data_IF_860669872256
#
_entry.id   IF_860669872256
#
_cell.length_a   1.000
_cell.length_b   1.000
_cell.length_c   1.000
_cell.angle_alpha   90.00
_cell.angle_beta   90.00
_cell.angle_gamma   90.00
#
_symmetry.space_group_name_H-M   'P 1'
#
loop_
_entity.id
_entity.type
_entity.pdbx_description
1 polymer ?
#
# COMPACT_ATOMS: atom_id res chain seq x y z
N UNK A 1 11.26 -20.98 21.08
CA UNK A 1 9.77 -20.62 21.57
C UNK A 1 9.30 -22.11 22.17
N UNK A 2 8.32 -22.03 23.33
CA UNK A 2 7.53 -22.55 23.51
C UNK A 2 6.03 -22.71 22.95
N UNK A 3 5.10 -24.22 22.67
CA UNK A 3 3.78 -24.12 21.91
C UNK A 3 3.08 -23.09 22.54
N UNK A 4 3.44 -22.41 23.98
CA UNK A 4 2.60 -21.11 24.30
C UNK A 4 2.65 -20.23 24.03
N UNK A 5 4.24 -19.81 23.73
CA UNK A 5 4.51 -18.81 23.19
C UNK A 5 4.08 -18.35 21.53
N UNK A 6 4.36 -19.04 20.54
CA UNK A 6 3.76 -19.82 19.56
C UNK A 6 2.35 -18.96 19.19
N UNK A 7 1.48 -19.88 19.99
CA UNK A 7 -0.04 -19.55 19.94
C UNK A 7 -0.23 -18.23 20.63
N UNK A 8 0.50 -17.62 21.38
CA UNK A 8 0.67 -16.48 22.23
C UNK A 8 0.53 -15.84 20.98
N UNK A 9 1.80 -15.84 20.29
CA UNK A 9 1.95 -14.71 18.70
C UNK A 9 1.03 -14.41 18.07
N UNK A 10 0.25 -15.84 17.81
CA UNK A 10 -0.76 -15.90 16.47
C UNK A 10 -1.85 -15.48 16.95
N UNK A 11 -1.96 -15.32 18.31
CA UNK A 11 -3.22 -14.80 18.87
C UNK A 11 -2.99 -12.94 18.94
N UNK A 12 -2.04 -12.79 19.13
CA UNK A 12 -1.71 -10.93 18.69
C UNK A 12 -1.75 -10.47 17.96
N UNK A 13 -1.10 -11.62 16.51
CA UNK A 13 -1.65 -11.30 15.25
C UNK A 13 -2.83 -11.47 14.47
N UNK A 14 -3.37 -12.07 14.98
CA UNK A 14 -5.31 -12.67 14.96
C UNK A 14 -6.15 -11.04 15.55
N UNK A 15 -6.01 -10.72 16.76
CA UNK A 15 -6.31 -9.34 16.98
C UNK A 15 -6.01 -7.96 16.52
N UNK A 16 -4.83 -7.89 15.91
CA UNK A 16 -4.69 -6.86 15.03
C UNK A 16 -5.55 -6.94 14.01
N UNK A 17 -5.19 -7.73 13.34
CA UNK A 17 -6.27 -8.12 11.94
C UNK A 17 -7.05 -8.04 12.05
N UNK A 18 -8.03 -8.72 12.77
CA UNK A 18 -9.26 -7.96 13.43
C UNK A 18 -9.65 -7.10 13.41
N UNK A 19 -9.15 -6.37 14.75
CA UNK A 19 -9.21 -4.87 14.84
C UNK A 19 -9.46 -4.08 13.55
N UNK A 20 -8.22 -4.17 13.43
CA UNK A 20 -7.85 -3.11 12.26
C UNK A 20 -8.83 -3.17 11.18
N UNK A 21 -8.95 -4.47 10.65
CA UNK A 21 -10.14 -4.70 9.44
C UNK A 21 -11.91 -3.88 9.55
N UNK A 22 -11.67 -4.62 10.68
CA UNK A 22 -13.07 -4.02 10.96
C UNK A 22 -13.31 -2.48 11.52
N UNK A 23 -12.32 -1.90 11.94
CA UNK A 23 -12.18 -0.42 12.07
C UNK A 23 -11.99 0.17 10.21
N UNK A 24 -11.45 -0.03 9.75
CA UNK A 24 -11.16 0.56 8.33
C UNK A 24 -12.60 0.41 7.54
N UNK A 25 -13.31 -0.84 7.01
CA UNK A 25 -14.42 -1.20 7.09
C UNK A 25 -15.95 0.05 7.35
N UNK A 26 -15.16 -0.10 8.87
CA UNK A 26 -16.39 1.07 9.53
C UNK A 26 -16.12 2.71 9.14
N UNK A 27 -14.87 3.08 9.42
CA UNK A 27 -14.31 4.26 8.98
C UNK A 27 -14.80 5.11 7.42
N UNK A 28 -14.23 4.20 6.50
CA UNK A 28 -14.74 4.24 5.34
C UNK A 28 -15.85 3.71 4.52
N UNK A 29 -16.68 3.28 4.62
CA UNK A 29 -17.94 1.99 4.59
C UNK A 29 -17.53 1.33 2.96
N UNK A 30 -17.02 0.33 3.80
CA UNK A 30 -16.60 -0.64 3.25
C UNK A 30 -16.78 -2.16 3.66
N UNK A 31 -17.27 -2.40 2.40
CA UNK A 31 -17.88 -3.91 2.16
C UNK A 31 -16.62 -5.00 1.82
N UNK A 32 -15.83 -6.12 2.94
CA UNK A 32 -15.15 -7.25 2.59
C UNK A 32 -15.65 -7.79 2.15
N UNK A 33 -14.95 -8.46 0.60
CA UNK A 33 -15.31 -9.10 -0.48
C UNK A 33 -14.08 -10.03 -0.57
N UNK A 34 -14.02 -11.44 -1.24
CA UNK A 34 -13.09 -11.93 -1.95
C UNK A 34 -12.50 -11.29 -3.19
N UNK A 35 -10.88 -12.14 -2.90
CA UNK A 35 -10.39 -11.40 -4.42
C UNK A 35 -9.44 -12.36 -4.92
N UNK A 36 -9.12 -12.25 -5.99
CA UNK A 36 -8.19 -13.00 -6.85
C UNK A 36 -6.40 -13.11 -6.64
N UNK A 37 -6.29 -14.39 -5.96
CA UNK A 37 -4.53 -14.00 -6.32
C UNK A 37 -4.42 -14.34 -7.76
N UNK A 38 -4.92 -14.95 -8.35
CA UNK A 38 -4.05 -15.19 -9.69
C UNK A 38 -5.16 -14.01 -11.07
N UNK A 39 -4.61 -13.53 -11.83
CA UNK A 39 -5.36 -12.64 -12.89
C UNK A 39 -4.93 -13.53 -14.12
N UNK A 40 -5.49 -13.14 -15.65
CA UNK A 40 -5.30 -13.27 -16.57
C UNK A 40 -4.08 -12.38 -17.35
N UNK A 41 -3.27 -12.95 -17.94
CA UNK A 41 -1.96 -12.32 -18.39
C UNK A 41 -1.97 -11.37 -19.51
N UNK A 42 -1.75 -10.47 -20.08
CA UNK A 42 -2.37 -9.48 -20.87
C UNK A 42 -3.34 -8.65 -20.92
N UNK A 43 -4.33 -8.69 -19.77
CA UNK A 43 -5.20 -7.90 -19.60
C UNK A 43 -4.84 -6.30 -18.91
N UNK A 44 -3.64 -6.18 -18.72
CA UNK A 44 -3.29 -4.20 -18.12
C UNK A 44 -4.15 -4.34 -16.49
N UNK A 45 -4.44 -5.75 -16.10
CA UNK A 45 -5.33 -5.88 -14.72
C UNK A 45 -3.94 -5.62 -13.40
N UNK A 46 -2.96 -6.85 -13.82
CA UNK A 46 -2.21 -6.90 -12.83
C UNK A 46 -1.11 -5.66 -12.54
N UNK A 47 -0.49 -5.15 -11.67
CA UNK A 47 0.24 -3.97 -11.66
C UNK A 47 2.15 -4.56 -11.78
N UNK A 48 2.37 -3.80 -12.68
CA UNK A 48 3.96 -3.88 -13.27
C UNK A 48 4.88 -3.46 -12.28
N UNK A 49 4.17 -2.92 -11.25
CA UNK A 49 5.01 -2.23 -10.64
C UNK A 49 6.13 -0.66 -10.83
N UNK A 50 7.23 -0.98 -10.98
CA UNK A 50 8.33 -0.22 -11.31
C UNK A 50 8.73 -0.98 -12.88
N UNK A 51 8.01 -1.77 -13.46
CA UNK A 51 7.85 -2.40 -15.00
C UNK A 51 9.08 -3.11 -15.13
N UNK A 52 10.04 -3.70 -14.20
CA UNK A 52 11.08 -4.39 -14.28
C UNK A 52 11.11 -5.87 -13.46
N UNK A 53 10.11 -5.61 -12.53
CA UNK A 53 9.91 -7.13 -11.62
C UNK A 53 8.75 -7.80 -12.30
N UNK A 54 9.72 -9.68 -12.06
CA UNK A 54 9.33 -10.77 -12.34
C UNK A 54 7.95 -10.64 -12.08
N UNK A 55 6.71 -11.11 -12.82
CA UNK A 55 5.34 -11.92 -12.34
C UNK A 55 5.37 -13.37 -12.22
N UNK A 56 5.10 -13.45 -11.19
CA UNK A 56 4.90 -15.59 -11.07
C UNK A 56 3.77 -16.15 -11.94
N UNK A 57 4.08 -16.23 -13.12
CA UNK A 57 3.56 -16.62 -14.17
C UNK A 57 3.28 -18.00 -14.53
N UNK A 58 2.36 -18.89 -14.79
CA UNK A 58 2.17 -20.18 -15.67
C UNK A 58 0.94 -20.40 -15.99
N UNK A 59 0.85 -21.57 -16.95
CA UNK A 59 0.22 -21.98 -18.31
C UNK A 59 -1.13 -22.57 -17.59
N UNK A 60 -2.15 -22.56 -17.67
CA UNK A 60 -3.30 -22.72 -17.38
C UNK A 60 -4.14 -23.77 -18.37
N UNK A 61 -4.24 -24.76 -18.08
CA UNK A 61 -4.72 -26.21 -18.50
C UNK A 61 -5.90 -25.70 -19.30
N UNK A 62 -6.78 -25.56 -18.66
CA UNK A 62 -8.58 -25.16 -19.40
C UNK A 62 -9.10 -23.88 -19.82
N UNK A 63 -7.35 -22.91 -19.77
CA UNK A 63 -7.85 -21.90 -20.60
C UNK A 63 -6.90 -21.63 -21.55
N UNK A 64 -6.78 -23.23 -22.28
CA UNK A 64 -5.58 -23.29 -23.39
C UNK A 64 -4.48 -23.11 -23.26
N UNK A 65 -3.74 -23.36 -21.84
CA UNK A 65 -2.69 -23.03 -21.86
C UNK A 65 -2.61 -21.31 -22.03
N UNK A 66 -3.32 -20.67 -22.20
CA UNK A 66 -3.05 -19.72 -21.73
C UNK A 66 -2.64 -18.65 -20.40
N UNK A 67 -1.49 -17.80 -19.71
CA UNK A 67 -0.77 -17.89 -18.58
C UNK A 67 -2.07 -17.18 -17.57
N UNK A 68 -1.95 -17.40 -16.52
CA UNK A 68 -2.55 -16.94 -15.25
C UNK A 68 -0.87 -16.53 -14.65
N UNK A 69 -1.20 -15.21 -13.88
CA UNK A 69 -0.16 -14.09 -13.20
C UNK A 69 -0.72 -13.78 -12.02
N UNK A 70 0.11 -14.55 -10.64
CA UNK A 70 -0.06 -14.07 -9.56
C UNK A 70 0.06 -12.39 -9.16
N UNK A 71 -0.71 -12.01 -8.27
CA UNK A 71 -1.11 -10.69 -8.72
C UNK A 71 -0.08 -9.94 -7.74
N UNK A 72 0.32 -8.54 -8.17
CA UNK A 72 1.33 -8.02 -7.56
C UNK A 72 1.17 -6.65 -6.83
N UNK A 73 -0.48 -6.35 -7.30
CA UNK A 73 -1.39 -5.51 -6.13
C UNK A 73 -2.55 -5.90 -7.21
N UNK A 74 -3.58 -5.41 -6.59
CA UNK A 74 -5.13 -5.57 -7.03
C UNK A 74 -5.71 -3.82 -7.17
N UNK A 75 -4.78 -2.70 -7.47
CA UNK A 75 -5.47 -1.42 -7.44
C UNK A 75 -6.10 -1.50 -8.62
N UNK A 76 -6.07 -2.13 -9.99
CA UNK A 76 -6.80 -1.99 -10.83
C UNK A 76 -7.74 -3.15 -11.19
N UNK A 77 -8.04 -4.20 -10.29
CA UNK A 77 -8.69 -4.68 -10.11
C UNK A 77 -9.56 -4.60 -9.47
N UNK A 78 -9.60 -3.68 -8.31
CA UNK A 78 -10.40 -3.24 -7.27
C UNK A 78 -11.35 -2.69 -7.84
N UNK A 79 -11.20 -1.44 -8.91
CA UNK A 79 -12.07 -0.65 -9.92
C UNK A 79 -12.44 -0.88 -10.53
N UNK A 80 -12.27 -2.26 -11.58
CA UNK A 80 -13.13 -2.76 -12.13
C UNK A 80 -14.25 -3.66 -11.31
N UNK A 81 -13.89 -4.37 -10.50
CA UNK A 81 -15.16 -4.74 -9.20
C UNK A 81 -15.97 -3.79 -8.37
N UNK A 82 -15.40 -3.00 -8.45
CA UNK A 82 -16.48 -1.12 -8.02
C UNK A 82 -17.46 -1.27 -8.79
N UNK A 83 -17.47 -1.24 -10.20
CA UNK A 83 -17.85 -0.88 -11.01
C UNK A 83 -18.90 -2.42 -11.21
N UNK A 84 -18.38 -3.61 -11.53
CA UNK A 84 -18.92 -4.94 -11.31
C UNK A 84 -20.59 -4.88 -10.09
N UNK A 85 -20.22 -4.18 -8.99
CA UNK A 85 -21.01 -4.65 -7.95
C UNK A 85 -22.10 -3.25 -8.15
N UNK A 86 -21.90 -2.23 -8.76
CA UNK A 86 -22.48 -1.24 -8.56
C UNK A 86 -22.65 -0.44 -7.55
N UNK A 87 -21.45 -0.09 -6.91
CA UNK A 87 -21.56 0.71 -5.46
C UNK A 87 -21.89 2.44 -6.26
N UNK A 88 -22.49 2.69 -5.10
CA UNK A 88 -22.73 4.20 -4.89
C UNK A 88 -21.32 4.77 -4.60
N UNK A 89 -21.67 6.22 -4.87
CA UNK A 89 -20.60 7.25 -4.25
C UNK A 89 -20.24 7.06 -2.77
N UNK A 90 -19.11 7.41 -1.96
CA UNK A 90 -19.24 6.96 -1.12
C UNK A 90 -19.55 5.61 -0.28
N UNK A 91 -19.23 4.09 -0.64
CA UNK A 91 -19.30 2.81 -0.90
C UNK A 91 -18.34 2.22 -1.03
N UNK A 92 -17.33 1.16 -1.01
CA UNK A 92 -16.54 1.10 -1.21
C UNK A 92 -16.07 -0.78 -0.62
N UNK A 93 -15.37 -0.86 -0.87
CA UNK A 93 -14.40 -2.89 -1.15
C UNK A 93 -13.08 -2.55 -0.10
N UNK A 94 -13.24 -3.71 0.90
CA UNK A 94 -11.93 -3.98 1.29
C UNK A 94 -11.47 -6.01 0.84
N UNK A 95 -10.22 -5.85 0.88
CA UNK A 95 -10.12 -7.41 -0.14
C UNK A 95 -8.54 -7.84 0.97
N UNK A 96 -8.61 -8.78 1.74
CA UNK A 96 -7.67 -9.79 2.42
C UNK A 96 -6.69 -9.77 0.87
N UNK A 97 -6.27 -9.25 0.12
CA UNK A 97 -4.90 -9.69 -0.81
C UNK A 97 -3.71 -10.24 -0.80
N UNK A 98 -3.55 -11.51 -1.43
CA UNK A 98 -2.44 -11.90 -1.01
C UNK A 98 -1.30 -11.81 -2.18
N UNK A 99 -0.56 -11.36 -2.14
CA UNK A 99 0.49 -11.17 -3.66
C UNK A 99 2.10 -11.83 -3.66
N UNK A 100 2.88 -12.32 -4.62
CA UNK A 100 4.03 -12.57 -4.39
C UNK A 100 4.59 -11.57 -5.39
N UNK A 101 5.70 -11.22 -4.82
CA UNK A 101 6.81 -10.75 -5.56
C UNK A 101 8.20 -11.04 -5.37
N UNK A 102 8.43 -11.88 -6.45
CA UNK A 102 9.46 -12.88 -6.33
C UNK A 102 11.17 -11.76 -6.60
N UNK A 103 11.31 -10.78 -6.64
CA UNK A 103 12.34 -10.05 -6.83
C UNK A 103 12.58 -8.75 -5.95
N UNK A 104 12.00 -9.28 -4.72
CA UNK A 104 11.72 -8.38 -3.63
C UNK A 104 13.22 -8.86 -2.72
N UNK A 105 14.14 -7.54 -2.33
CA UNK A 105 14.50 -8.02 -1.48
C UNK A 105 15.23 -8.76 -0.28
N UNK A 106 15.17 -9.12 0.60
CA UNK A 106 15.09 -10.08 1.71
C UNK A 106 15.88 -9.37 2.80
N UNK A 107 15.05 -8.58 3.81
CA UNK A 107 15.51 -7.77 4.77
C UNK A 107 14.62 -8.01 5.60
N UNK A 108 14.71 -7.55 6.98
CA UNK A 108 13.95 -7.80 8.17
C UNK A 108 12.33 -7.29 8.28
N UNK A 109 12.41 -5.99 6.92
CA UNK A 109 11.25 -5.50 6.82
C UNK A 109 10.26 -5.95 5.04
N UNK A 110 11.15 -6.41 4.52
CA UNK A 110 10.43 -7.25 3.57
C UNK A 110 10.75 -8.84 3.34
N UNK A 111 9.61 -9.39 2.45
CA UNK A 111 9.55 -10.77 1.97
C UNK A 111 8.86 -10.62 0.49
N UNK A 112 8.74 -12.20 -0.11
CA UNK A 112 8.17 -12.50 -1.36
C UNK A 112 6.87 -12.70 -1.01
N UNK A 113 6.61 -12.83 -0.17
CA UNK A 113 4.89 -12.74 -0.05
C UNK A 113 3.92 -11.55 0.77
N UNK A 114 3.61 -11.08 0.33
CA UNK A 114 3.03 -9.79 0.85
C UNK A 114 1.50 -9.80 0.40
N UNK A 115 0.80 -9.02 1.95
CA UNK A 115 -0.20 -9.26 2.40
C UNK A 115 -0.93 -8.00 2.30
N UNK A 116 -1.65 -7.58 1.99
CA UNK A 116 -2.63 -6.11 2.30
C UNK A 116 -4.02 -6.49 2.47
N UNK A 117 -4.61 -5.20 3.60
CA UNK A 117 -6.26 -4.77 3.24
C UNK A 117 -5.73 -3.81 2.45
N UNK A 118 -6.43 -4.13 1.01
CA UNK A 118 -6.25 -3.83 -0.53
C UNK A 118 -7.80 -2.98 -0.53
N UNK A 119 -7.83 -1.79 -0.10
CA UNK A 119 -9.41 -0.77 -0.40
C UNK A 119 -9.82 -0.21 -1.40
N UNK A 120 -10.56 0.11 -2.14
CA UNK A 120 -11.43 1.21 -2.85
C UNK A 120 -12.49 1.76 -2.33
N UNK A 121 -12.53 3.12 -2.57
CA UNK A 121 -13.91 3.59 -2.71
C UNK A 121 -14.01 4.75 -3.59
N UNK A 122 -15.67 4.40 -4.12
CA UNK A 122 -16.11 5.16 -5.31
C UNK A 122 -16.31 6.53 -4.66
N UNK A 123 -15.82 7.67 -5.56
CA UNK A 123 -16.06 9.02 -5.03
C UNK A 123 -16.62 9.55 -5.79
N UNK A 124 -17.34 11.17 -5.85
CA UNK A 124 -17.66 12.04 -6.77
C UNK A 124 -16.50 12.98 -7.41
N UNK A 125 -16.93 13.31 -8.30
CA UNK A 125 -15.97 13.76 -9.31
C UNK A 125 -15.37 15.31 -8.40
N UNK A 126 -16.24 16.07 -7.35
CA UNK A 126 -16.08 17.28 -7.05
C UNK A 126 -14.96 16.57 -5.88
N UNK A 127 -15.01 15.00 -5.55
CA UNK A 127 -13.72 14.70 -4.07
C UNK A 127 -12.19 14.76 -4.86
N UNK A 128 -11.92 14.96 -5.63
CA UNK A 128 -10.92 14.94 -6.42
C UNK A 128 -9.89 15.99 -5.73
N UNK A 129 -9.54 16.32 -4.55
CA UNK A 129 -8.81 17.29 -4.31
C UNK A 129 -8.19 16.05 -3.03
N UNK A 130 -6.93 17.55 -2.83
CA UNK A 130 -5.98 17.26 -1.88
C UNK A 130 -6.41 17.14 -0.47
N UNK A 131 -7.46 17.87 -0.41
CA UNK A 131 -8.07 17.91 0.81
C UNK A 131 -9.16 16.87 1.13
N UNK A 132 -10.01 16.29 0.15
CA UNK A 132 -10.36 14.72 0.18
C UNK A 132 -10.09 13.58 0.58
N UNK A 133 -8.63 13.77 -0.10
CA UNK A 133 -7.11 12.78 0.39
C UNK A 133 -6.69 12.73 1.28
N UNK A 134 -6.62 13.60 2.06
CA UNK A 134 -5.98 14.52 3.36
C UNK A 134 -7.06 13.66 4.57
N UNK A 135 -8.47 14.07 4.44
CA UNK A 135 -9.41 13.41 4.90
C UNK A 135 -9.57 11.73 5.26
N UNK A 136 -9.48 11.00 3.98
CA UNK A 136 -9.73 9.79 3.86
C UNK A 136 -8.07 9.19 4.94
N UNK A 137 -6.86 9.79 4.51
CA UNK A 137 -5.76 9.45 5.17
C UNK A 137 -5.57 9.46 6.65
N UNK A 138 -6.64 10.54 7.10
CA UNK A 138 -6.59 10.95 8.55
C UNK A 138 -7.70 9.75 9.19
N UNK A 139 -8.77 9.51 8.77
CA UNK A 139 -9.44 8.37 9.34
C UNK A 139 -8.87 7.00 8.89
N UNK A 140 -8.08 6.72 8.34
CA UNK A 140 -6.93 5.35 8.24
C UNK A 140 -6.26 5.67 8.99
N UNK A 141 -5.33 6.73 9.40
CA UNK A 141 -4.74 6.98 10.99
C UNK A 141 -5.19 6.88 11.82
N UNK A 142 -6.49 7.29 12.00
CA UNK A 142 -7.29 7.56 13.42
C UNK A 142 -7.69 5.83 13.38
N UNK A 143 -8.24 5.09 12.74
CA UNK A 143 -8.50 3.42 12.63
C UNK A 143 -6.77 2.51 13.17
N UNK A 144 -5.78 3.40 12.68
CA UNK A 144 -4.91 2.66 13.60
C UNK A 144 -4.16 3.22 14.61
N UNK A 145 -4.50 4.00 14.99
CA UNK A 145 -4.45 5.04 16.69
C UNK A 145 -5.60 3.81 17.31
N UNK A 146 -6.48 3.46 17.03
CA UNK A 146 -7.56 3.03 17.86
C UNK A 146 -7.36 1.56 17.98
N UNK A 147 -6.33 1.02 16.95
CA UNK A 147 -5.80 -0.39 16.74
C UNK A 147 -4.78 -0.33 18.03
N UNK A 148 -3.93 0.71 17.97
CA UNK A 148 -3.16 0.42 18.86
C UNK A 148 -3.03 0.68 19.97
N UNK A 149 -3.80 1.20 20.64
CA UNK A 149 -5.01 1.51 21.53
C UNK A 149 -5.48 -0.12 22.20
N UNK A 150 -6.07 -0.74 21.34
CA UNK A 150 -6.91 -1.79 21.18
C UNK A 150 -5.38 -3.13 21.69
N UNK A 151 -4.43 -2.87 20.97
CA UNK A 151 -3.04 -3.77 21.87
C UNK A 151 -2.38 -3.28 23.16
N UNK A 152 -2.69 -2.21 23.26
CA UNK A 152 -1.94 -1.83 24.89
C UNK A 152 -3.19 -2.55 25.47
N UNK A 153 -4.78 -2.25 25.92
CA UNK A 153 -5.50 -3.32 26.55
C UNK A 153 -5.44 -4.65 26.72
N UNK A 154 -5.09 -5.23 25.77
CA UNK A 154 -5.09 -6.74 25.44
C UNK A 154 -3.52 -7.01 25.50
N UNK A 155 -2.49 -6.13 25.49
CA UNK A 155 -1.47 -6.86 26.00
C UNK A 155 -0.17 -5.88 26.46
N UNK A 156 -0.87 -4.95 26.80
CA UNK A 156 0.83 -4.67 27.63
C UNK A 156 1.30 -3.33 27.07
N UNK A 157 1.25 -3.25 25.68
CA UNK A 157 2.51 -2.66 24.68
C UNK A 157 1.98 -1.72 24.40
N UNK A 158 2.97 -0.66 24.69
CA UNK A 158 3.20 0.69 25.02
C UNK A 158 2.55 1.51 23.84
N UNK A 159 1.63 2.37 23.62
CA UNK A 159 1.36 3.28 22.37
C UNK A 159 2.39 4.29 21.72
N UNK A 160 2.92 4.22 21.00
CA UNK A 160 3.84 5.33 20.23
C UNK A 160 3.33 6.40 19.22
N UNK A 161 2.43 5.81 18.97
CA UNK A 161 2.01 6.48 17.86
C UNK A 161 1.44 8.12 18.24
N UNK A 162 2.44 9.74 17.48
CA UNK A 162 1.57 10.61 17.59
C UNK A 162 -0.28 10.57 17.49
N UNK A 163 -0.48 11.39 18.47
CA UNK A 163 -2.23 11.36 18.16
C UNK A 163 -2.58 12.64 16.91
N UNK A 164 -1.59 13.47 16.13
CA UNK A 164 -1.41 13.69 14.65
C UNK A 164 -0.77 13.24 13.86
N UNK A 165 -1.09 12.99 12.85
CA UNK A 165 -0.94 13.14 11.14
C UNK A 165 -0.12 14.08 11.13
N UNK A 166 1.18 13.69 10.64
CA UNK A 166 1.66 15.35 9.69
C UNK A 166 1.34 14.99 7.87
N UNK A 167 1.67 15.94 7.13
CA UNK A 167 1.25 16.33 6.24
C UNK A 167 2.25 16.72 5.35
N UNK A 168 3.14 16.57 4.23
CA UNK A 168 4.20 17.30 3.34
C UNK A 168 4.08 16.83 2.11
N UNK A 169 4.48 17.52 0.53
CA UNK A 169 4.54 17.54 -0.44
C UNK A 169 5.82 16.85 -0.46
N UNK A 170 6.28 15.72 -1.05
CA UNK A 170 7.36 15.70 -1.62
C UNK A 170 8.55 16.73 -2.08
N UNK A 171 7.82 17.40 -2.90
CA UNK A 171 8.92 18.92 -3.53
C UNK A 171 9.06 19.37 -2.00
N UNK A 172 8.44 19.87 -1.47
CA UNK A 172 8.37 20.41 0.01
C UNK A 172 9.86 19.98 0.86
N UNK A 173 10.08 18.25 0.67
CA UNK A 173 10.63 17.52 1.92
C UNK A 173 11.75 17.74 0.86
N UNK A 174 11.96 17.91 -0.66
CA UNK A 174 13.32 18.19 -1.07
C UNK A 174 13.47 19.21 -0.99
N UNK A 175 13.04 20.32 -0.68
CA UNK A 175 13.52 21.94 -0.44
C UNK A 175 13.99 21.67 0.50
N UNK A 176 13.70 21.09 2.33
CA UNK A 176 14.32 21.07 3.16
C UNK A 176 15.26 20.05 3.37
N UNK A 177 15.53 19.53 2.59
CA UNK A 177 16.71 18.44 2.64
C UNK A 177 17.37 18.20 1.31
N UNK A 178 17.62 19.35 0.61
CA UNK A 178 18.43 18.78 -0.52
C UNK A 178 19.44 17.99 -1.15
N UNK A 179 20.18 17.78 0.01
CA UNK A 179 21.50 16.71 -0.02
C UNK A 179 21.07 15.74 0.03
N UNK A 180 20.02 15.19 0.68
CA UNK A 180 19.85 13.96 1.65
C UNK A 180 19.09 13.31 0.15
N UNK A 181 19.32 12.06 0.03
CA UNK A 181 18.22 10.61 -0.88
C UNK A 181 17.47 10.23 -0.39
N UNK A 182 15.81 10.20 -1.14
CA UNK A 182 14.49 10.04 -0.64
C UNK A 182 14.69 9.62 0.41
N UNK A 183 15.45 8.19 0.61
CA UNK A 183 14.70 7.43 2.20
C UNK A 183 15.37 8.19 2.98
N UNK A 184 16.46 8.56 2.93
CA UNK A 184 16.94 9.67 4.30
C UNK A 184 16.25 10.79 4.52
N UNK A 185 15.50 11.53 3.71
CA UNK A 185 14.69 12.28 3.36
C UNK A 185 13.21 11.65 4.39
N UNK A 186 12.57 10.23 3.87
CA UNK A 186 11.61 9.84 4.52
C UNK A 186 12.28 9.90 6.34
N UNK A 187 13.22 9.00 6.19
CA UNK A 187 14.00 8.91 8.02
C UNK A 187 13.77 9.76 8.10
N UNK A 188 14.49 10.98 7.94
CA UNK A 188 14.57 12.22 9.19
C UNK A 188 12.93 12.51 9.12
N UNK A 189 12.50 12.85 8.52
CA UNK A 189 10.45 13.78 8.52
C UNK A 189 9.95 12.52 9.44
N UNK A 190 10.40 11.56 9.22
CA UNK A 190 9.27 10.62 10.33
C UNK A 190 10.07 10.32 11.31
N UNK A 191 11.24 10.35 11.66
CA UNK A 191 11.67 10.39 13.16
C UNK A 191 11.63 12.05 13.90
N UNK A 192 11.36 12.97 13.02
CA UNK A 192 10.86 14.17 13.71
C UNK A 192 9.36 14.29 14.06
N UNK A 193 8.87 13.98 12.95
CA UNK A 193 6.53 14.11 13.57
C UNK A 193 6.35 12.23 13.55
N UNK A 194 7.16 11.50 13.66
CA UNK A 194 6.72 10.13 14.65
C UNK A 194 5.74 9.59 13.50
N UNK A 195 4.92 10.12 12.79
CA UNK A 195 4.21 9.63 11.74
C UNK A 195 4.08 11.12 10.77
N UNK A 196 4.31 10.65 9.31
CA UNK A 196 4.41 11.37 7.96
C UNK A 196 3.22 10.91 6.49
N UNK A 197 2.18 10.99 6.31
CA UNK A 197 2.02 11.07 4.98
C UNK A 197 2.88 11.75 3.86
N UNK A 198 3.52 11.20 3.31
CA UNK A 198 4.25 12.35 2.18
C UNK A 198 3.56 12.24 0.72
N UNK A 199 3.16 13.45 -0.06
CA UNK A 199 2.07 13.55 -1.03
C UNK A 199 3.13 13.44 -1.82
N UNK A 200 2.29 13.86 -3.75
CA UNK A 200 2.99 13.73 -4.58
C UNK A 200 4.06 13.08 -4.85
N UNK A 201 3.75 11.48 -4.76
CA UNK A 201 4.59 10.27 -5.23
C UNK A 201 4.47 9.68 -6.37
N UNK A 202 5.77 9.64 -7.39
CA UNK A 202 5.65 9.43 -8.64
C UNK A 202 5.98 10.41 -9.82
N UNK A 203 5.46 11.82 -9.97
CA UNK A 203 6.01 12.79 -10.91
C UNK A 203 7.90 13.14 -10.20
N UNK A 204 8.36 13.58 -11.04
CA UNK A 204 9.77 14.48 -11.23
C UNK A 204 9.56 15.55 -10.72
N UNK A 205 10.37 15.70 -9.56
CA UNK A 205 10.16 17.43 -8.85
C UNK A 205 11.27 18.16 -9.08
N UNK A 206 11.59 19.02 -8.86
CA UNK A 206 12.39 20.03 -9.47
C UNK A 206 13.89 20.38 -9.59
N UNK A 207 14.06 18.84 -8.94
CA UNK A 207 16.15 18.57 -9.60
C UNK A 207 15.84 17.45 -10.69
N UNK A 208 14.54 17.15 -11.39
CA UNK A 208 14.40 16.29 -12.45
C UNK A 208 13.99 14.51 -12.26
N UNK A 209 14.17 14.51 -10.83
CA UNK A 209 14.07 12.82 -10.20
C UNK A 209 12.90 12.84 -9.36
N UNK A 210 11.92 11.57 -9.33
CA UNK A 210 10.79 11.56 -8.74
C UNK A 210 11.55 11.38 -6.98
N UNK A 211 10.73 11.45 -6.08
CA UNK A 211 10.77 11.24 -4.39
C UNK A 211 10.91 9.34 -4.60
N UNK A 212 10.09 8.42 -5.29
CA UNK A 212 9.64 7.43 -4.96
C UNK A 212 9.32 7.14 -6.77
N UNK A 213 9.22 6.10 -6.94
CA UNK A 213 8.15 5.28 -8.16
C UNK A 213 6.87 4.84 -8.19
N UNK A 214 6.29 5.49 -9.33
CA UNK A 214 4.77 5.25 -9.15
C UNK A 214 4.64 4.40 -10.45
N UNK A 215 3.72 3.51 -10.44
CA UNK A 215 2.59 2.69 -11.95
C UNK A 215 2.22 4.64 -12.51
N UNK A 216 2.30 4.10 -13.68
CA UNK A 216 1.64 5.75 -14.42
C UNK A 216 -0.10 5.42 -14.33
N UNK A 217 -0.38 3.99 -14.68
CA UNK A 217 -2.10 3.67 -14.34
C UNK A 217 -2.97 3.18 -13.70
N UNK A 218 -2.89 3.90 -12.00
CA UNK A 218 -3.66 4.15 -11.06
C UNK A 218 -3.29 5.28 -10.44
N UNK A 219 -2.86 5.43 -9.38
CA UNK A 219 -2.73 6.78 -8.43
C UNK A 219 -2.22 8.00 -9.48
N UNK A 220 -2.84 9.36 -8.86
CA UNK A 220 -2.99 10.59 -9.68
C UNK A 220 -2.01 11.32 -8.99
N UNK A 221 -0.63 11.17 -9.97
CA UNK A 221 0.52 12.14 -9.53
C UNK A 221 0.99 13.21 -10.32
N UNK A 222 -0.16 13.63 -11.57
CA UNK A 222 0.11 14.79 -12.19
C UNK A 222 -0.83 15.76 -12.37
N UNK A 223 -2.42 15.43 -11.28
CA UNK A 223 -2.97 16.63 -11.24
C UNK A 223 -2.70 17.70 -10.31
N UNK A 224 -2.72 18.95 -10.94
CA UNK A 224 -2.71 20.22 -9.69
C UNK A 224 -3.36 20.55 -8.65
N UNK A 225 -3.10 20.70 -7.35
CA UNK A 225 -3.36 20.64 -6.09
C UNK A 225 -3.74 22.61 -5.54
N UNK A 226 -4.58 22.84 -5.03
CA UNK A 226 -5.02 23.98 -4.30
C UNK A 226 -3.63 24.43 -3.50
N UNK A 227 -2.43 23.83 -3.27
CA UNK A 227 -1.74 24.01 -2.46
C UNK A 227 -0.09 24.10 -3.66
N UNK A 228 -0.51 24.04 -5.00
CA UNK A 228 0.80 24.47 -5.55
C UNK A 228 1.34 23.59 -6.24
N UNK A 229 1.37 22.68 -5.61
CA UNK A 229 2.14 21.48 -5.88
C UNK A 229 1.05 20.01 -7.14
N UNK A 230 1.62 19.23 -7.33
CA UNK A 230 0.95 18.30 -8.36
C UNK A 230 0.75 16.46 -7.32
N UNK A 231 -0.29 15.90 -7.64
CA UNK A 231 -0.59 14.71 -7.01
C UNK A 231 -1.64 14.53 -6.39
N UNK A 232 -2.55 13.04 -5.98
CA UNK A 232 -3.54 13.19 -5.41
C UNK A 232 -3.12 12.38 -4.31
N UNK A 233 -1.89 11.57 -4.67
CA UNK A 233 -1.58 10.41 -3.90
C UNK A 233 -0.67 10.41 -2.91
N UNK A 234 -0.55 9.52 -2.23
CA UNK A 234 1.23 9.62 -1.10
C UNK A 234 1.36 8.32 -0.27
N UNK A 235 2.29 8.32 0.52
CA UNK A 235 2.64 7.19 1.22
C UNK A 235 2.82 7.22 2.70
N UNK A 236 2.43 6.49 3.02
CA UNK A 236 2.20 6.57 5.66
C UNK A 236 3.34 6.17 5.42
N UNK A 237 3.76 6.70 6.25
CA UNK A 237 5.12 6.31 6.95
C UNK A 237 4.78 6.90 8.46
N UNK A 238 5.40 5.82 9.04
CA UNK A 238 5.88 5.75 10.67
C UNK A 238 7.48 5.57 11.11
N UNK A 239 8.02 6.58 12.42
CA UNK A 239 9.06 5.97 13.06
C UNK A 239 8.78 4.90 13.78
N UNK A 240 10.14 4.00 13.46
CA UNK A 240 9.65 2.36 14.14
C UNK A 240 10.88 2.29 15.21
N UNK A 241 11.07 2.75 16.32
CA UNK A 241 11.94 2.59 17.14
C UNK A 241 12.75 1.22 17.28
N UNK A 242 11.87 -0.02 16.67
CA UNK A 242 12.84 -0.62 16.97
C UNK A 242 13.84 -1.06 16.12
N UNK A 243 13.95 -0.54 14.61
CA UNK A 243 14.83 -0.68 14.04
C UNK A 243 15.61 0.62 13.54
N UNK A 244 15.20 2.32 14.40
CA UNK A 244 15.80 3.19 14.28
C UNK A 244 15.46 3.70 12.98
N UNK A 245 14.21 3.58 11.99
CA UNK A 245 14.40 3.88 10.65
C UNK A 245 12.54 4.45 10.52
N UNK A 246 12.26 4.81 9.56
CA UNK A 246 11.44 4.64 8.70
C UNK A 246 10.69 3.98 7.91
N UNK A 247 8.82 3.23 8.72
CA UNK A 247 8.78 2.19 7.76
C UNK A 247 7.51 2.62 7.76
N UNK A 248 7.29 2.40 5.97
CA UNK A 248 5.94 2.99 5.31
C UNK A 248 5.18 1.44 5.61
N UNK A 249 3.95 2.45 6.23
CA UNK A 249 2.39 1.37 6.13
C UNK A 249 1.58 1.27 4.98
N UNK A 250 1.24 1.93 4.31
CA UNK A 250 0.85 2.17 3.01
C UNK A 250 0.95 3.14 2.24
N UNK A 251 0.72 2.90 0.62
CA UNK A 251 0.41 3.68 -0.26
C UNK A 251 -1.04 3.99 -0.54
N UNK A 252 -1.59 4.60 -1.04
CA UNK A 252 -2.50 5.37 -1.59
C UNK A 252 -2.96 6.96 -1.68
N UNK A 253 -3.71 6.73 -2.83
CA UNK A 253 -4.09 7.85 -3.79
C UNK A 253 -5.73 7.98 -4.30
N UNK A 254 -5.96 9.31 -4.73
CA UNK A 254 -7.21 9.46 -6.05
C UNK A 254 -6.93 8.56 -7.11
N UNK A 255 -7.34 8.04 -7.52
CA UNK A 255 -7.16 6.94 -8.86
C UNK A 255 -7.13 7.95 -10.02
N UNK A 256 -6.05 7.83 -10.82
CA UNK A 256 -6.28 8.99 -12.30
C UNK A 256 -7.55 8.87 -12.87
N UNK A 257 -8.01 9.45 -14.25
CA UNK A 257 -9.25 9.54 -14.56
C UNK A 257 -8.42 9.81 -15.79
N UNK A 258 -9.14 9.12 -16.81
CA UNK A 258 -8.86 9.37 -18.30
C UNK A 258 -7.94 10.36 -19.10
N UNK A 259 -7.75 11.76 -18.41
CA UNK A 259 -6.91 13.01 -18.87
C UNK A 259 -6.05 12.62 -17.91
N UNK A 260 -5.48 12.15 -16.35
CA UNK A 260 -4.54 11.96 -15.92
C UNK A 260 -4.10 10.56 -16.19
N UNK A 261 -4.88 10.01 -16.75
CA UNK A 261 -4.27 8.29 -17.27
C UNK A 261 -3.52 8.69 -18.53
N UNK A 262 -4.03 9.33 -19.90
CA UNK A 262 -3.33 9.91 -20.76
C UNK A 262 -1.74 10.60 -20.90
N UNK A 263 -2.40 11.49 -19.85
CA UNK A 263 -0.86 12.40 -19.40
C UNK A 263 0.01 11.64 -18.82
N UNK A 264 0.31 10.73 -17.69
CA UNK A 264 0.84 10.17 -17.32
C UNK A 264 1.25 9.36 -17.78
N UNK A 265 0.48 8.10 -18.84
CA UNK A 265 1.38 7.12 -19.92
C UNK A 265 2.04 7.55 -20.78
N UNK A 266 2.15 9.34 -21.25
CA UNK A 266 2.98 10.07 -22.00
C UNK A 266 3.90 10.20 -21.56
N UNK A 267 4.04 10.51 -20.06
CA UNK A 267 5.10 10.50 -19.40
C UNK A 267 5.97 9.45 -19.37
N UNK A 268 5.29 8.51 -18.84
CA UNK A 268 6.18 7.15 -18.91
C UNK A 268 6.27 6.81 -20.24
N UNK A 269 6.21 6.92 -21.27
CA UNK A 269 6.45 6.26 -22.43
C UNK A 269 5.45 4.94 -22.90
N UNK A 270 4.70 4.65 -22.21
CA UNK A 270 3.78 3.40 -22.25
C UNK A 270 1.74 3.55 -22.85
N UNK A 271 1.95 4.38 -23.85
CA UNK A 271 1.34 4.35 -24.46
C UNK A 271 0.10 3.24 -25.08
N UNK A 272 1.10 2.69 -25.11
CA UNK A 272 0.99 0.88 -25.70
C UNK A 272 -0.21 0.57 -24.90
N UNK A 273 -0.34 0.51 -23.76
CA UNK A 273 -1.14 -0.24 -22.40
C UNK A 273 -2.43 0.55 -23.08
N UNK A 274 -2.87 1.58 -23.46
CA UNK A 274 -4.16 2.08 -23.58
C UNK A 274 -5.03 0.80 -24.63
N UNK A 275 -4.48 -0.20 -25.06
CA UNK A 275 -4.98 -1.18 -25.90
C UNK A 275 -5.88 -2.32 -24.82
N UNK A 276 -4.89 -2.55 -23.42
CA UNK A 276 -5.22 -3.35 -22.69
C UNK A 276 -6.50 -2.98 -21.80
N UNK A 277 -7.09 -4.08 -21.24
CA UNK A 277 -8.81 -4.38 -21.24
C UNK A 277 -8.80 -3.14 -19.91
N UNK A 278 -8.10 -2.79 -18.82
CA UNK A 278 -8.57 -1.92 -17.98
C UNK A 278 -7.67 -0.97 -17.91
N UNK A 279 -7.30 -0.26 -18.76
CA UNK A 279 -6.98 0.97 -19.91
C UNK A 279 -8.15 1.47 -21.18
N UNK A 280 -8.70 0.29 -21.26
CA UNK A 280 -9.79 0.69 -22.70
C UNK A 280 -10.98 1.51 -22.04
N UNK A 281 -11.51 0.44 -20.41
CA UNK A 281 -12.07 0.67 -19.98
C UNK A 281 -12.28 1.98 -19.47
N UNK A 282 -11.17 2.29 -19.18
CA UNK A 282 -10.79 3.74 -17.90
C UNK A 282 -11.07 4.60 -19.01
N UNK A 283 -10.75 4.98 -20.77
CA UNK A 283 -10.46 5.59 -20.88
C UNK A 283 -11.68 5.61 -22.26
N UNK A 284 -12.78 4.79 -22.26
CA UNK A 284 -14.16 4.41 -22.46
C UNK A 284 -15.74 5.02 -21.14
N UNK A 285 -14.72 5.66 -20.27
CA UNK A 285 -15.59 6.20 -19.13
C UNK A 285 -16.40 5.20 -18.59
N UNK A 286 -16.07 4.14 -18.28
CA UNK A 286 -16.58 2.78 -18.18
C UNK A 286 -16.62 2.61 -16.57
N UNK A 287 -15.48 3.01 -15.91
CA UNK A 287 -15.01 2.54 -14.73
C UNK A 287 -15.44 3.72 -13.48
N UNK A 288 -15.55 3.81 -12.18
CA UNK A 288 -15.99 4.65 -11.34
C UNK A 288 -14.62 5.65 -10.82
N UNK A 289 -15.16 6.73 -10.48
CA UNK A 289 -13.63 7.73 -9.97
C UNK A 289 -13.56 7.11 -8.58
N UNK A 290 -12.64 6.51 -7.85
CA UNK A 290 -12.25 6.35 -6.54
C UNK A 290 -10.65 6.66 -6.26
N UNK A 291 -10.99 6.52 -4.88
CA UNK A 291 -9.70 6.87 -4.43
C UNK A 291 -9.49 5.16 -3.38
N UNK A 292 -8.07 4.85 -3.39
CA UNK A 292 -7.87 3.45 -3.04
C UNK A 292 -6.64 3.31 -2.71
N UNK A 293 -6.28 2.06 -1.91
CA UNK A 293 -4.56 2.06 -1.44
C UNK A 293 -4.55 0.51 -0.68
N UNK A 294 -3.03 0.15 -0.68
CA UNK A 294 -3.24 -1.12 0.07
C UNK A 294 -2.70 -0.52 1.53
N UNK A 295 -3.03 -1.06 2.18
CA UNK A 295 -2.27 -1.48 3.75
C UNK A 295 -1.47 -2.83 4.32
N UNK A 296 -0.29 -2.99 4.51
CA UNK A 296 0.56 -3.34 4.59
C UNK A 296 0.05 -4.45 5.90
N UNK A 297 -0.65 -5.82 5.81
CA UNK A 297 -0.83 -6.52 7.53
C UNK A 297 0.32 -6.62 7.99
N UNK A 298 1.07 -7.79 7.40
CA UNK A 298 1.96 -8.14 8.60
C UNK A 298 3.11 -6.92 8.64
N UNK A 299 2.95 -5.66 7.74
CA UNK A 299 4.09 -4.51 8.20
C UNK A 299 3.44 -3.75 9.35
N UNK A 300 1.95 -4.00 9.59
CA UNK A 300 1.64 -3.12 10.76
C UNK A 300 1.34 -4.00 11.77
N UNK A 301 1.05 -5.48 12.17
CA UNK A 301 1.44 -6.41 13.16
C UNK A 301 2.97 -6.21 13.49
N UNK A 302 4.04 -6.09 12.35
CA UNK A 302 5.46 -6.08 13.20
C UNK A 302 5.05 -5.03 13.65
N UNK A 303 4.76 -3.45 12.91
CA UNK A 303 4.99 -2.27 14.29
C UNK A 303 3.97 -2.32 15.42
N UNK A 304 2.78 -2.67 15.40
CA UNK A 304 2.14 -2.65 16.64
C UNK A 304 2.12 -3.37 17.48
N UNK A 305 2.89 -5.11 17.69
CA UNK A 305 3.20 -5.75 18.07
C UNK A 305 4.92 -5.88 18.32
N UNK A 306 5.27 -4.34 17.81
CA UNK A 306 7.31 -4.21 18.16
C UNK A 306 7.99 -5.52 17.82
N UNK A 307 7.94 -5.95 16.68
CA UNK A 307 8.75 -6.91 16.10
C UNK A 307 10.03 -6.41 15.37
N UNK A 308 10.85 -7.51 15.35
CA UNK A 308 12.38 -7.06 14.66
C UNK A 308 12.18 -7.83 13.36
N UNK A 309 11.21 -8.43 13.15
CA UNK A 309 11.66 -9.34 11.38
C UNK A 309 9.81 -9.24 10.83
N UNK A 310 9.72 -9.56 9.45
CA UNK A 310 8.64 -9.70 9.83
C UNK A 310 8.17 -11.23 9.36
N UNK A 311 9.11 -12.05 9.51
CA UNK A 311 8.63 -13.40 9.53
C UNK A 311 8.34 -13.72 10.86
N UNK A 312 8.14 -12.73 12.07
CA UNK A 312 7.68 -12.76 13.40
C UNK A 312 6.46 -12.93 13.55
N UNK A 313 5.77 -12.44 12.54
CA UNK A 313 3.98 -11.99 11.96
C UNK A 313 3.91 -12.71 10.51
N UNK A 314 4.24 -13.12 9.51
CA UNK A 314 4.54 -13.71 8.36
C UNK A 314 4.76 -14.73 8.71
N UNK A 315 4.17 -16.28 7.93
CA UNK A 315 4.78 -17.41 7.04
C UNK A 315 5.34 -17.11 6.26
N UNK A 316 6.49 -17.30 5.65
CA UNK A 316 6.91 -17.06 4.46
C UNK A 316 8.28 -18.07 4.21
N UNK A 317 9.11 -18.05 2.93
CA UNK A 317 10.43 -18.95 2.91
C UNK A 317 11.53 -17.54 3.07
N UNK A 318 12.49 -18.31 3.83
CA UNK A 318 13.66 -17.41 3.99
C UNK A 318 15.16 -17.92 3.94
N UNK A 319 15.82 -17.18 3.12
CA UNK A 319 17.22 -17.93 3.19
C UNK A 319 17.94 -18.51 4.46
N UNK A 320 18.51 -19.26 4.22
CA UNK A 320 19.15 -20.18 5.19
C UNK A 320 20.17 -19.29 6.23
N UNK A 321 20.67 -18.05 5.67
CA UNK A 321 21.37 -16.97 6.16
C UNK A 321 20.81 -16.50 7.35
N UNK A 322 19.27 -16.17 6.98
CA UNK A 322 18.57 -14.97 7.67
C UNK A 322 18.07 -15.91 8.71
N UNK A 323 17.87 -17.31 8.73
CA UNK A 323 17.14 -18.21 9.88
C UNK A 323 18.03 -18.84 10.58
N UNK A 324 19.42 -18.26 10.47
CA UNK A 324 20.61 -19.08 11.55
C UNK A 324 20.37 -17.27 12.29
N UNK A 325 20.43 -16.29 11.38
CA UNK A 325 20.78 -15.02 12.05
C UNK A 325 19.90 -15.00 13.25
N UNK A 326 18.45 -15.08 12.40
CA UNK A 326 17.13 -14.95 13.34
C UNK A 326 17.40 -15.84 14.61
N UNK A 327 18.06 -17.03 14.68
CA UNK A 327 18.12 -17.93 15.79
C UNK A 327 18.90 -17.65 16.88
N UNK A 328 20.17 -17.04 16.47
CA UNK A 328 21.21 -16.36 17.13
C UNK A 328 20.45 -15.08 18.08
N UNK A 329 19.70 -14.16 17.38
CA UNK A 329 19.14 -13.26 17.58
C UNK A 329 18.06 -13.46 18.75
N UNK A 330 17.31 -14.56 18.83
CA UNK A 330 16.29 -15.26 19.56
C UNK A 330 14.94 -14.88 18.83
N UNK A 331 15.22 -14.33 17.86
CA UNK A 331 14.16 -13.94 16.85
C UNK A 331 13.04 -15.10 16.60
N UNK A 332 12.11 -15.26 16.62
CA UNK A 332 11.05 -16.81 16.05
C UNK A 332 10.89 -16.38 14.76
N UNK A 333 10.97 -16.78 13.34
CA UNK A 333 10.22 -16.82 12.51
C UNK A 333 8.91 -18.26 12.60
N UNK A 334 7.85 -17.68 11.72
CA UNK A 334 6.68 -18.46 11.55
C UNK A 334 7.19 -19.49 10.25
#
# INVERSE_FOLDING_TARGET
MSKKEILQAEKSIALVKEQFSKGLCNALNLYPISSPMIVNEGTGINDDLNGIERPVSFPVKFLNNNRGVVVHSLAKWKRIRLQELELDAHEGILTDMKALRPDEDSSPIHSIYVDQWDWELHIDKSDRTLSYLKNIVRKIYQNLLDTEQKVYEELGIEPILPKKLSFIHSEQLLQLYPTLTPKEREHTIAKDYGAVFIIGIGGKLSNGEPHDSRSADYDDWTTPTEEGYKGLNGDLLVWNPVHDKALELSSMGIRVDKEALEHQLTLAGALDKKSLLYHSLLLADKLPLCIGGGLGQSRICMFLLRKKHIGEVQASIWPEEVRKQAELEGINLL
#
